data_IF_183411192798
#
_entry.id   IF_183411192798
#
_cell.length_a   1.000
_cell.length_b   1.000
_cell.length_c   1.000
_cell.angle_alpha   90.00
_cell.angle_beta   90.00
_cell.angle_gamma   90.00
#
_symmetry.space_group_name_H-M   'P 1'
#
loop_
_entity.id
_entity.type
_entity.pdbx_description
1 polymer ?
#
# COMPACT_ATOMS: atom_id res chain seq x y z
N UNK A 1 19.24 -3.09 6.20
CA UNK A 1 18.39 -1.97 6.53
C UNK A 1 17.12 -1.96 6.63
N UNK A 2 16.18 -1.39 7.60
CA UNK A 2 14.63 -1.25 7.21
C UNK A 2 14.42 0.03 6.26
N UNK A 3 13.03 0.12 5.64
CA UNK A 3 12.83 1.37 5.00
C UNK A 3 11.48 1.47 5.81
N UNK A 4 11.81 2.60 5.94
CA UNK A 4 10.49 3.70 6.38
C UNK A 4 9.59 4.37 5.12
N UNK A 5 8.19 3.80 5.13
CA UNK A 5 7.22 5.33 4.34
C UNK A 5 6.26 5.51 4.61
N UNK A 6 5.14 6.34 3.80
CA UNK A 6 4.10 6.81 4.41
C UNK A 6 2.67 5.97 3.35
N UNK A 7 1.92 5.46 3.64
CA UNK A 7 0.77 5.38 3.07
C UNK A 7 -0.33 7.10 3.03
N UNK A 8 0.07 7.60 1.89
CA UNK A 8 -0.54 8.81 1.55
C UNK A 8 -2.07 8.84 2.06
N UNK A 9 -2.75 10.23 1.92
CA UNK A 9 -3.85 10.25 2.63
C UNK A 9 -4.82 10.07 0.80
N UNK A 10 -4.66 9.20 -0.10
CA UNK A 10 -5.38 9.72 -1.45
C UNK A 10 -7.16 9.58 -1.17
N UNK A 11 -7.24 8.93 -0.22
CA UNK A 11 -8.87 8.94 -0.08
C UNK A 11 -9.39 9.36 1.41
N UNK A 12 -10.72 10.22 1.11
CA UNK A 12 -10.91 10.72 2.08
C UNK A 12 -11.60 9.68 3.34
N UNK A 13 -11.24 10.40 4.81
CA UNK A 13 -11.39 9.43 5.95
C UNK A 13 -9.98 8.71 5.92
N UNK A 14 -8.98 8.43 5.26
CA UNK A 14 -8.03 8.09 5.54
C UNK A 14 -7.70 6.20 5.89
N UNK A 15 -7.03 5.81 6.82
CA UNK A 15 -7.49 4.37 7.30
C UNK A 15 -7.50 4.59 8.62
N UNK A 16 -8.57 5.67 9.38
CA UNK A 16 -9.46 5.34 10.63
C UNK A 16 -10.45 5.79 10.10
N UNK A 17 -11.72 4.46 10.40
CA UNK A 17 -13.48 4.65 10.22
C UNK A 17 -13.17 5.54 11.20
N UNK A 18 -13.66 6.71 11.25
CA UNK A 18 -14.03 7.68 12.70
C UNK A 18 -14.92 8.84 12.20
N UNK A 19 -15.79 9.58 12.47
CA UNK A 19 -16.20 10.54 12.48
C UNK A 19 -15.27 11.61 13.13
N UNK A 20 -14.67 11.20 14.49
CA UNK A 20 -14.08 12.15 15.06
C UNK A 20 -12.51 12.38 14.57
N UNK A 21 -12.04 11.99 13.52
CA UNK A 21 -10.94 12.12 13.33
C UNK A 21 -10.77 13.66 12.52
N UNK A 22 -9.57 14.06 12.04
CA UNK A 22 -9.59 15.41 11.55
C UNK A 22 -9.86 15.37 10.05
N UNK A 23 -10.13 15.96 9.58
CA UNK A 23 -10.31 15.86 7.89
C UNK A 23 -9.45 15.44 7.26
N UNK A 24 -9.38 14.33 6.48
CA UNK A 24 -8.52 14.17 5.02
C UNK A 24 -9.48 13.81 4.05
N UNK A 25 -9.49 14.72 3.07
CA UNK A 25 -10.66 15.15 1.79
C UNK A 25 -9.63 13.90 0.48
N UNK A 26 -8.76 13.36 0.85
CA UNK A 26 -7.79 13.08 -0.10
C UNK A 26 -7.80 13.59 -1.52
N UNK A 27 -7.58 14.87 -1.07
CA UNK A 27 -7.49 16.14 -2.47
C UNK A 27 -5.94 16.31 -2.60
N UNK A 28 -5.38 16.59 -3.41
CA UNK A 28 -4.19 17.00 -4.19
C UNK A 28 -3.26 18.08 -3.28
N UNK A 29 -3.67 18.66 -2.50
CA UNK A 29 -3.15 19.74 -1.84
C UNK A 29 -2.56 18.76 -0.37
N UNK A 30 -3.58 18.06 0.14
CA UNK A 30 -3.07 17.31 1.14
C UNK A 30 -2.17 15.84 1.08
N UNK A 31 -2.23 15.78 -0.05
CA UNK A 31 -1.12 14.14 -0.65
C UNK A 31 -0.04 14.66 -1.03
N UNK A 32 0.38 16.32 -1.36
CA UNK A 32 1.46 16.96 -2.00
C UNK A 32 2.25 17.30 -1.02
N UNK A 33 1.61 17.94 0.72
CA UNK A 33 1.90 18.30 1.47
C UNK A 33 2.51 17.36 2.63
N UNK A 34 1.59 16.11 2.76
CA UNK A 34 2.19 14.83 3.08
C UNK A 34 3.55 14.58 2.29
N UNK A 35 3.58 14.11 1.23
CA UNK A 35 4.58 13.82 0.37
C UNK A 35 5.96 14.68 0.34
N UNK A 36 5.97 15.59 0.44
CA UNK A 36 7.34 16.59 0.53
C UNK A 36 7.54 17.18 2.08
N UNK A 37 6.32 16.46 3.28
CA UNK A 37 6.80 16.17 4.54
C UNK A 37 7.37 14.92 4.26
N UNK A 38 6.97 14.08 3.96
CA UNK A 38 7.92 13.12 4.35
C UNK A 38 9.21 13.15 3.57
N UNK A 39 9.24 13.73 2.73
CA UNK A 39 11.01 13.53 1.80
C UNK A 39 11.92 14.60 2.51
N UNK A 40 11.34 15.62 3.83
CA UNK A 40 11.57 16.44 4.36
C UNK A 40 12.30 15.57 5.57
N UNK A 41 11.77 14.86 6.06
CA UNK A 41 11.73 13.76 7.64
C UNK A 41 12.40 12.74 7.05
N UNK A 42 13.00 12.92 6.25
CA UNK A 42 14.20 11.58 5.44
C UNK A 42 13.15 10.28 5.63
N UNK A 43 12.12 10.32 5.27
CA UNK A 43 11.68 9.25 5.07
C UNK A 43 12.44 7.98 3.52
N UNK A 44 11.99 6.62 3.31
CA UNK A 44 12.42 6.35 2.13
C UNK A 44 11.62 6.17 0.85
N UNK A 45 10.24 5.85 1.18
CA UNK A 45 8.76 5.74 0.13
C UNK A 45 7.65 6.43 0.69
N UNK A 46 6.74 7.25 -0.65
CA UNK A 46 5.71 7.27 -0.62
C UNK A 46 4.62 6.13 -1.26
N UNK A 47 3.31 5.91 -0.95
CA UNK A 47 2.64 5.07 -1.65
C UNK A 47 1.39 5.17 -1.64
N UNK A 48 0.44 5.26 -2.70
CA UNK A 48 -0.57 5.65 -2.73
C UNK A 48 -1.13 4.09 -3.11
N UNK A 49 -2.93 4.10 -2.83
CA UNK A 49 -3.64 2.93 -2.91
C UNK A 49 -4.32 3.50 -4.45
N UNK A 50 -4.80 2.41 -4.96
CA UNK A 50 -5.64 2.47 -5.83
C UNK A 50 -7.30 2.45 -5.60
N UNK A 51 -7.65 2.76 -5.74
CA UNK A 51 -9.76 2.92 -5.35
C UNK A 51 -10.44 3.74 -6.14
N UNK A 52 -11.35 2.82 -6.77
CA UNK A 52 -12.90 3.48 -7.02
C UNK A 52 -13.98 3.52 -7.29
N UNK A 53 -14.40 2.63 -5.42
CA UNK A 53 -15.56 2.97 -5.23
C UNK A 53 -15.39 3.29 -3.34
N UNK A 54 -15.76 3.86 -2.68
CA UNK A 54 -15.62 3.61 -0.95
C UNK A 54 -16.70 2.55 -0.53
N UNK A 55 -16.55 2.72 0.58
CA UNK A 55 -17.16 2.06 1.63
C UNK A 55 -18.71 2.76 1.75
N UNK A 56 -18.86 3.59 1.45
CA UNK A 56 -19.97 4.60 2.28
C UNK A 56 -20.20 4.97 3.85
N UNK A 57 -21.37 5.20 4.60
CA UNK A 57 -20.92 5.20 5.85
C UNK A 57 -21.38 6.92 6.25
N UNK A 58 -21.11 7.45 7.24
CA UNK A 58 -21.83 8.78 7.34
C UNK A 58 -20.28 9.81 7.46
N UNK A 59 -19.48 8.92 6.83
CA UNK A 59 -18.28 9.95 6.53
C UNK A 59 -17.81 9.83 5.04
N UNK A 60 -19.01 8.68 4.40
CA UNK A 60 -18.21 8.54 2.73
C UNK A 60 -16.69 7.76 2.79
N UNK A 61 -16.78 6.82 3.63
CA UNK A 61 -15.30 6.49 3.60
C UNK A 61 -14.95 6.00 2.39
N UNK A 62 -13.91 6.39 1.93
CA UNK A 62 -13.39 6.44 0.50
C UNK A 62 -13.69 6.49 -0.52
N UNK A 63 -15.09 7.44 -0.24
CA UNK A 63 -15.62 7.78 -1.22
C UNK A 63 -15.35 8.54 -2.76
N UNK A 64 -14.31 9.44 -2.25
CA UNK A 64 -13.13 10.54 -2.94
C UNK A 64 -12.08 10.27 -2.77
N UNK A 65 -11.54 9.63 -3.80
CA UNK A 65 -9.92 9.49 -3.98
C UNK A 65 -9.42 9.88 -5.16
N UNK A 66 -8.36 10.22 -5.58
CA UNK A 66 -7.79 10.11 -7.16
C UNK A 66 -6.97 9.26 -7.51
N UNK A 67 -6.71 9.29 -8.40
CA UNK A 67 -6.27 8.28 -9.58
C UNK A 67 -5.04 8.00 -9.13
N UNK A 68 -4.51 6.75 -8.64
CA UNK A 68 -3.06 6.42 -8.07
C UNK A 68 -1.75 6.80 -8.69
N UNK A 69 -2.04 6.42 -10.24
CA UNK A 69 -0.65 6.71 -11.08
C UNK A 69 -0.74 8.34 -11.08
N UNK A 70 -1.39 8.82 -11.76
CA UNK A 70 -1.71 10.52 -12.50
C UNK A 70 -1.03 11.38 -11.16
N UNK A 71 -1.70 11.01 -10.08
CA UNK A 71 -1.48 11.09 -8.66
C UNK A 71 0.19 11.37 -8.63
N UNK A 72 0.76 9.95 -8.28
CA UNK A 72 2.00 9.89 -8.17
C UNK A 72 3.18 10.20 -9.20
N UNK A 73 2.81 10.90 -10.19
CA UNK A 73 3.43 11.57 -11.25
C UNK A 73 3.50 13.06 -11.05
N UNK A 74 2.31 13.70 -10.56
CA UNK A 74 2.59 14.62 -9.90
C UNK A 74 3.49 14.92 -8.79
N UNK A 75 3.68 14.02 -7.49
CA UNK A 75 3.75 13.94 -6.14
C UNK A 75 5.66 13.45 -6.94
N UNK A 76 6.14 12.85 -8.06
CA UNK A 76 7.51 12.56 -8.45
C UNK A 76 7.72 14.00 -8.92
N UNK A 77 6.97 14.62 -9.48
CA UNK A 77 7.49 15.99 -10.05
C UNK A 77 7.86 17.20 -9.49
N UNK A 78 7.02 16.78 -7.81
CA UNK A 78 7.42 18.12 -6.61
C UNK A 78 8.67 17.49 -5.40
N UNK A 79 8.90 16.25 -6.30
CA UNK A 79 9.72 15.34 -4.93
C UNK A 79 11.20 14.91 -5.79
N UNK A 80 12.22 14.51 -5.17
CA UNK A 80 13.76 14.82 -5.60
C UNK A 80 14.49 13.48 -5.34
N UNK A 81 14.06 12.92 -4.23
CA UNK A 81 14.99 11.90 -3.78
C UNK A 81 13.98 10.82 -3.29
N UNK A 82 12.76 10.73 -3.02
CA UNK A 82 11.82 10.26 -2.03
C UNK A 82 11.47 9.05 -2.91
N UNK A 83 11.42 7.51 -3.13
CA UNK A 83 10.39 6.88 -3.64
C UNK A 83 9.35 6.71 -4.04
N UNK A 84 8.44 6.66 -5.05
CA UNK A 84 7.04 7.09 -5.85
C UNK A 84 6.78 5.82 -5.78
N UNK A 85 6.13 4.76 -4.90
CA UNK A 85 5.21 4.05 -5.32
C UNK A 85 3.24 3.89 -5.90
N UNK A 86 3.20 3.99 -6.84
CA UNK A 86 1.60 4.01 -7.81
C UNK A 86 1.07 2.55 -7.24
N UNK A 87 -0.44 2.42 -7.59
CA UNK A 87 -0.61 0.96 -7.27
C UNK A 87 -1.71 1.40 -8.31
N UNK A 88 -1.51 -0.26 -9.26
CA UNK A 88 -2.65 -0.67 -10.65
C UNK A 88 -3.10 -1.82 -10.27
N UNK A 89 -4.34 -1.61 -11.00
CA UNK A 89 -5.33 -3.60 -10.62
C UNK A 89 -4.97 -3.75 -11.89
N UNK A 90 -4.26 -5.22 -12.13
CA UNK A 90 -3.78 -5.95 -13.17
C UNK A 90 -5.32 -6.39 -14.66
N UNK A 91 -6.86 -5.63 -13.21
CA UNK A 91 -8.23 -6.44 -14.70
C UNK A 91 -8.51 -4.85 -15.11
N UNK A 92 -8.18 -3.93 -14.93
CA UNK A 92 -8.34 -2.60 -15.26
C UNK A 92 -7.51 -2.06 -16.40
N UNK A 93 -5.98 -2.85 -16.43
CA UNK A 93 -5.21 -1.84 -17.32
C UNK A 93 -4.42 -2.93 -17.82
N UNK A 94 -4.45 -3.04 -19.44
CA UNK A 94 -3.62 -3.49 -20.66
C UNK A 94 -2.04 -3.57 -19.62
N UNK A 95 -1.55 -4.97 -19.94
CA UNK A 95 -0.34 -4.82 -19.78
C UNK A 95 0.93 -3.62 -20.60
N UNK A 96 0.66 -3.62 -21.38
CA UNK A 96 1.69 -2.63 -22.63
C UNK A 96 1.48 -1.38 -22.12
N UNK A 97 -0.34 -0.70 -21.49
CA UNK A 97 -0.21 0.29 -21.70
C UNK A 97 -0.14 0.64 -20.11
N UNK A 98 0.25 -0.46 -18.65
CA UNK A 98 0.54 0.06 -17.47
C UNK A 98 2.03 -0.29 -17.39
N UNK A 99 2.71 -0.93 -18.45
CA UNK A 99 4.33 -0.97 -19.07
C UNK A 99 4.76 -0.09 -18.80
N UNK A 100 4.37 1.42 -20.48
CA UNK A 100 4.36 2.15 -20.92
C UNK A 100 4.13 3.76 -19.04
N UNK A 101 2.98 3.60 -18.66
CA UNK A 101 2.29 4.58 -17.38
C UNK A 101 3.66 4.52 -16.59
N UNK A 102 4.28 3.40 -15.90
CA UNK A 102 4.81 3.14 -14.93
C UNK A 102 6.55 3.49 -15.07
N UNK A 103 6.59 3.02 -17.07
CA UNK A 103 8.38 3.90 -17.42
C UNK A 103 7.87 5.06 -17.28
N UNK A 104 7.35 5.84 -17.75
CA UNK A 104 7.01 7.20 -17.74
C UNK A 104 6.71 7.78 -16.15
N UNK A 105 6.38 7.32 -15.40
CA UNK A 105 6.50 7.39 -13.87
C UNK A 105 7.90 7.21 -13.83
N UNK A 106 8.69 6.62 -14.23
CA UNK A 106 10.18 6.12 -13.68
C UNK A 106 11.19 7.42 -14.26
N UNK A 107 10.54 7.73 -15.17
CA UNK A 107 11.21 8.86 -16.02
C UNK A 107 10.93 10.14 -15.42
N UNK A 108 9.65 10.54 -15.00
CA UNK A 108 9.46 12.04 -14.64
C UNK A 108 10.30 11.87 -12.95
N UNK A 109 10.13 10.45 -11.86
CA UNK A 109 11.23 10.56 -10.98
C UNK A 109 12.15 10.34 -10.58
N UNK A 110 13.13 10.21 -11.84
CA UNK A 110 14.43 9.86 -12.46
C UNK A 110 14.97 8.56 -11.53
N UNK A 111 14.46 7.64 -11.91
CA UNK A 111 14.54 6.33 -11.30
C UNK A 111 14.07 5.87 -10.00
N UNK A 112 13.20 6.69 -9.60
CA UNK A 112 12.35 6.38 -7.88
C UNK A 112 11.06 5.43 -8.01
N UNK A 113 10.67 5.46 -9.00
CA UNK A 113 9.19 4.39 -9.58
C UNK A 113 9.42 2.95 -8.87
N UNK A 114 8.11 2.69 -8.17
CA UNK A 114 7.81 1.36 -7.89
C UNK A 114 6.32 0.83 -8.10
N UNK A 115 5.73 0.14 -7.67
CA UNK A 115 3.96 -0.21 -7.77
C UNK A 115 3.43 -0.95 -7.24
N UNK A 116 2.75 -1.41 -6.57
CA UNK A 116 1.78 -2.22 -6.26
C UNK A 116 1.04 -2.69 -7.08
N UNK A 117 1.22 -4.23 -7.33
CA UNK A 117 0.33 -4.82 -8.78
C UNK A 117 -1.06 -5.10 -7.43
N UNK A 118 -2.47 -4.79 -8.01
CA UNK A 118 -3.83 -5.77 -7.32
C UNK A 118 -4.80 -6.71 -8.54
N UNK A 119 -4.71 -7.89 -8.28
CA UNK A 119 -5.64 -8.54 -8.90
C UNK A 119 -7.02 -8.25 -8.99
N UNK A 120 -7.54 -7.63 -8.02
CA UNK A 120 -8.72 -7.02 -7.86
C UNK A 120 -9.28 -7.72 -6.91
N UNK A 121 -9.85 -7.32 -5.84
CA UNK A 121 -10.38 -8.05 -4.60
C UNK A 121 -11.80 -7.24 -4.14
N UNK A 122 -12.61 -6.45 -4.34
CA UNK A 122 -13.76 -6.04 -4.30
C UNK A 122 -14.73 -5.42 -5.66
N UNK A 123 -15.42 -6.75 -5.96
CA UNK A 123 -16.34 -6.66 -7.11
C UNK A 123 -16.91 -5.56 -7.61
N UNK A 124 -17.82 -4.80 -6.36
CA UNK A 124 -18.83 -3.74 -6.96
C UNK A 124 -17.58 -2.74 -7.22
N UNK A 125 -16.43 -2.44 -6.99
CA UNK A 125 -15.56 -1.52 -7.81
C UNK A 125 -15.50 -1.57 -8.57
N UNK A 126 -15.40 -2.79 -9.55
CA UNK A 126 -15.08 -3.15 -10.92
C UNK A 126 -16.43 -3.06 -11.77
N UNK A 127 -17.45 -3.69 -10.99
CA UNK A 127 -18.84 -4.22 -11.89
C UNK A 127 -19.43 -2.28 -12.06
N UNK A 128 -19.04 -1.74 -11.49
CA UNK A 128 -19.20 -0.33 -11.75
C UNK A 128 -18.77 0.76 -13.12
N UNK A 129 -17.56 -0.07 -13.69
CA UNK A 129 -16.95 0.13 -14.64
C UNK A 129 -17.10 -1.14 -15.96
N UNK A 130 -17.95 -1.50 -15.98
CA UNK A 130 -17.85 -2.84 -16.57
C UNK A 130 -16.84 -3.51 -16.61
N UNK A 131 -15.60 -3.51 -15.47
CA UNK A 131 -14.62 -4.39 -15.60
C UNK A 131 -14.21 -5.52 -14.78
N UNK A 132 -15.20 -6.45 -14.45
CA UNK A 132 -15.31 -7.61 -13.89
C UNK A 132 -16.14 -8.44 -14.23
N UNK A 133 -14.88 -9.42 -14.78
CA UNK A 133 -15.51 -10.88 -15.57
C UNK A 133 -15.56 -11.91 -14.34
N UNK A 134 -17.25 -11.81 -14.37
CA UNK A 134 -17.70 -12.97 -12.87
C UNK A 134 -17.19 -14.63 -13.74
N UNK A 135 -16.59 -14.58 -15.16
CA UNK A 135 -16.58 -15.63 -14.72
C UNK A 135 -15.17 -16.37 -14.59
N UNK A 136 -14.15 -15.39 -14.05
CA UNK A 136 -12.64 -15.42 -13.36
C UNK A 136 -12.81 -15.39 -11.93
N UNK A 137 -12.70 -16.92 -11.27
CA UNK A 137 -12.59 -17.12 -10.25
C UNK A 137 -11.24 -16.48 -9.51
N UNK A 138 -11.62 -16.25 -8.12
CA UNK A 138 -10.56 -15.70 -7.37
C UNK A 138 -8.87 -16.10 -7.83
N UNK A 139 -8.81 -17.45 -8.16
CA UNK A 139 -7.13 -18.18 -8.41
C UNK A 139 -7.18 -17.66 -9.83
N UNK A 140 -8.25 -17.87 -10.91
CA UNK A 140 -8.01 -17.27 -12.37
C UNK A 140 -7.36 -15.79 -12.69
N UNK A 141 -8.16 -14.96 -11.39
CA UNK A 141 -7.75 -13.41 -11.78
C UNK A 141 -6.19 -13.70 -11.21
N UNK A 142 -5.45 -14.34 -10.62
CA UNK A 142 -4.14 -14.41 -10.08
C UNK A 142 -3.55 -14.98 -11.28
N UNK A 143 -4.23 -16.34 -12.29
CA UNK A 143 -3.43 -16.27 -13.53
C UNK A 143 -3.84 -15.22 -14.27
N UNK A 144 -4.44 -14.44 -14.74
CA UNK A 144 -4.48 -13.57 -15.02
C UNK A 144 -3.41 -12.62 -14.92
N UNK A 145 -3.15 -12.20 -13.66
CA UNK A 145 -2.28 -11.10 -13.03
C UNK A 145 -0.66 -11.40 -13.56
N UNK A 146 -0.49 -12.73 -13.31
CA UNK A 146 0.70 -13.67 -13.07
C UNK A 146 0.95 -13.58 -14.97
N UNK A 147 0.63 -13.37 -16.09
CA UNK A 147 0.79 -13.50 -17.36
C UNK A 147 0.73 -12.20 -17.46
N UNK A 148 -0.10 -11.17 -16.97
CA UNK A 148 0.12 -9.49 -17.00
C UNK A 148 1.29 -9.04 -16.46
N UNK A 149 1.78 -9.43 -15.26
CA UNK A 149 3.01 -9.36 -14.45
C UNK A 149 4.55 -9.22 -15.58
N UNK A 150 4.21 -10.64 -16.07
CA UNK A 150 4.97 -10.87 -16.86
C UNK A 150 5.63 -10.49 -18.53
N UNK A 151 4.30 -10.38 -19.02
CA UNK A 151 4.21 -8.70 -20.16
C UNK A 151 4.81 -7.90 -19.86
N UNK A 152 4.27 -7.00 -18.46
CA UNK A 152 4.87 -6.25 -17.90
C UNK A 152 6.61 -5.76 -18.01
N UNK A 153 7.17 -6.89 -17.03
CA UNK A 153 8.60 -7.13 -16.92
C UNK A 153 8.96 -7.16 -18.19
N UNK A 154 8.95 -7.96 -19.32
CA UNK A 154 9.20 -8.41 -20.47
C UNK A 154 9.22 -6.63 -21.58
N UNK A 155 7.66 -6.15 -21.60
CA UNK A 155 8.40 -4.96 -22.07
C UNK A 155 9.16 -3.66 -21.79
N UNK A 156 9.61 -4.00 -20.33
CA UNK A 156 11.08 -3.30 -19.86
C UNK A 156 12.08 -3.43 -20.71
N UNK A 157 12.37 -4.66 -20.63
CA UNK A 157 13.36 -4.85 -20.88
C UNK A 157 14.04 -5.72 -22.68
N UNK A 158 13.09 -6.44 -23.10
CA UNK A 158 13.02 -6.69 -24.54
C UNK A 158 12.39 -5.17 -25.48
N UNK A 159 13.12 -5.31 -26.42
CA UNK A 159 12.83 -4.86 -27.65
C UNK A 159 11.62 -4.91 -28.15
N UNK A 160 10.95 -6.23 -28.42
CA UNK A 160 9.52 -6.70 -28.79
C UNK A 160 9.46 -7.42 -28.12
N UNK A 161 7.46 -7.80 -27.27
CA UNK A 161 6.95 -8.99 -26.82
C UNK A 161 5.97 -9.39 -27.58
N UNK A 162 6.28 -10.28 -27.89
CA UNK A 162 5.16 -11.77 -28.96
C UNK A 162 5.14 -12.57 -27.25
N UNK A 163 3.99 -12.45 -26.97
CA UNK A 163 3.16 -13.50 -26.01
C UNK A 163 2.22 -13.91 -26.15
N UNK A 164 2.10 -15.44 -26.12
CA UNK A 164 0.78 -15.84 -26.29
C UNK A 164 0.61 -16.71 -25.30
N UNK A 165 -0.54 -16.46 -24.25
CA UNK A 165 -1.30 -17.17 -23.33
C UNK A 165 -2.33 -17.03 -23.25
N UNK A 166 -2.99 -17.49 -21.96
CA UNK A 166 -4.51 -17.67 -21.94
C UNK A 166 -5.56 -16.57 -21.71
N UNK A 167 -5.00 -15.56 -21.39
CA UNK A 167 -5.67 -14.26 -21.36
C UNK A 167 -4.87 -12.67 -22.23
N UNK A 168 -4.04 -12.85 -22.64
CA UNK A 168 -3.13 -11.97 -23.61
C UNK A 168 -2.61 -13.04 -24.39
N UNK A 169 -2.77 -12.20 -26.12
CA UNK A 169 -2.16 -12.44 -27.25
C UNK A 169 -1.79 -10.99 -27.77
N UNK A 170 -0.21 -10.73 -27.61
CA UNK A 170 0.49 -9.89 -27.80
C UNK A 170 1.58 -10.06 -29.14
N UNK A 171 1.48 -9.62 -30.30
CA UNK A 171 2.41 -9.82 -30.84
C UNK A 171 3.39 -8.94 -31.51
N UNK A 172 4.44 -8.64 -31.55
CA UNK A 172 5.76 -7.73 -31.94
C UNK A 172 5.12 -6.51 -31.07
N UNK A 173 5.23 -6.46 -29.99
CA UNK A 173 4.26 -5.04 -29.09
C UNK A 173 5.41 -4.22 -28.61
N UNK A 174 5.89 -3.71 -28.73
CA UNK A 174 6.99 -2.43 -28.51
C UNK A 174 6.49 -1.51 -27.70
N UNK A 175 7.13 -1.60 -26.26
CA UNK A 175 7.34 -0.11 -25.39
C UNK A 175 8.19 0.63 -24.96
N UNK A 176 8.79 1.63 -25.67
CA UNK A 176 9.64 2.47 -25.67
C UNK A 176 9.03 3.75 -24.83
N UNK A 177 10.14 5.10 -24.19
CA UNK A 177 11.04 4.41 -23.40
C UNK A 177 11.20 3.07 -22.35
N UNK A 178 12.18 2.09 -22.25
CA UNK A 178 12.31 1.48 -21.09
C UNK A 178 12.28 2.53 -19.79
N UNK A 179 12.47 1.94 -18.46
CA UNK A 179 12.47 2.50 -17.32
C UNK A 179 14.00 3.01 -17.20
N UNK A 180 14.40 3.77 -16.65
CA UNK A 180 15.78 3.71 -16.22
C UNK A 180 15.99 3.20 -15.02
N UNK A 181 15.39 2.65 -14.36
CA UNK A 181 15.54 1.43 -13.94
C UNK A 181 14.78 0.47 -13.54
N UNK A 182 15.22 -0.41 -13.01
CA UNK A 182 13.97 -1.60 -13.02
C UNK A 182 12.82 -1.37 -11.82
N UNK A 183 11.70 -1.13 -12.14
CA UNK A 183 11.00 -0.40 -11.08
C UNK A 183 10.42 -1.43 -9.95
N UNK A 184 10.40 -0.69 -8.67
CA UNK A 184 10.38 -1.65 -7.49
C UNK A 184 8.84 -2.34 -7.56
N UNK A 185 8.43 -3.94 -7.36
CA UNK A 185 7.25 -4.39 -7.34
C UNK A 185 6.81 -4.74 -6.18
N UNK A 186 5.56 -4.56 -5.58
CA UNK A 186 5.33 -4.76 -4.18
C UNK A 186 3.82 -5.28 -4.41
N UNK A 187 3.10 -6.17 -3.76
CA UNK A 187 2.50 -6.66 -3.99
C UNK A 187 1.86 -7.06 -2.56
N UNK A 188 0.23 -7.40 -2.25
CA UNK A 188 -0.13 -7.63 -0.74
C UNK A 188 -1.42 -8.97 -1.07
N UNK A 189 -1.27 -9.59 -1.84
CA UNK A 189 -1.61 -10.80 -1.83
C UNK A 189 -1.88 -12.05 -0.26
N UNK A 190 -2.86 -11.76 0.17
CA UNK A 190 -3.41 -12.23 1.45
C UNK A 190 -3.68 -13.62 1.21
N UNK A 191 -4.57 -14.19 0.56
CA UNK A 191 -4.93 -15.28 0.16
C UNK A 191 -3.67 -16.80 -0.42
N UNK A 192 -4.06 -17.64 0.00
CA UNK A 192 -2.60 -18.98 -0.58
C UNK A 192 -2.53 -18.60 -2.03
N UNK A 193 -3.05 -18.18 -3.07
CA UNK A 193 -2.70 -17.87 -4.48
C UNK A 193 -1.99 -16.53 -4.32
N UNK A 194 -2.34 -15.91 -4.03
CA UNK A 194 -2.26 -13.88 -3.74
C UNK A 194 -1.03 -14.14 -3.43
N UNK A 195 -0.57 -14.56 -2.30
CA UNK A 195 1.03 -14.85 -1.33
C UNK A 195 1.81 -15.39 -2.11
N UNK A 196 1.77 -16.69 -2.93
CA UNK A 196 2.37 -17.70 -3.43
C UNK A 196 2.56 -16.42 -5.02
N UNK A 197 1.61 -16.02 -5.71
CA UNK A 197 2.06 -14.73 -6.58
C UNK A 197 2.70 -13.05 -6.27
N UNK A 198 2.54 -12.96 -4.92
CA UNK A 198 3.44 -11.98 -4.34
C UNK A 198 4.91 -12.18 -4.22
N UNK A 199 5.19 -13.29 -3.66
CA UNK A 199 6.09 -14.01 -3.34
C UNK A 199 7.25 -14.18 -4.56
N UNK A 200 6.65 -14.84 -5.88
CA UNK A 200 7.31 -14.94 -6.78
C UNK A 200 7.64 -13.78 -8.04
N UNK A 201 6.64 -12.99 -7.87
CA UNK A 201 6.35 -11.79 -9.30
C UNK A 201 7.43 -10.46 -8.10
N UNK A 202 6.90 -10.16 -7.27
CA UNK A 202 6.99 -9.04 -6.44
C UNK A 202 8.61 -9.13 -5.91
N UNK A 203 9.19 -7.92 -5.75
CA UNK A 203 10.23 -7.46 -5.01
C UNK A 203 9.98 -7.17 -3.41
N UNK A 204 8.70 -6.80 -3.19
CA UNK A 204 7.89 -6.51 -1.87
C UNK A 204 6.69 -7.38 -1.76
N UNK A 205 6.78 -7.73 -0.47
CA UNK A 205 5.55 -8.11 -0.13
C UNK A 205 4.60 -7.91 1.31
N UNK A 206 3.68 -7.07 0.88
CA UNK A 206 2.80 -6.38 2.30
C UNK A 206 2.70 -7.61 2.83
N UNK A 207 2.31 -7.67 4.03
CA UNK A 207 1.96 -9.13 5.15
C UNK A 207 0.93 -8.09 5.82
N UNK A 208 -0.22 -9.19 6.29
CA UNK A 208 -1.30 -8.34 7.05
C UNK A 208 -1.22 -9.30 8.31
N UNK A 209 -2.02 -9.24 9.11
CA UNK A 209 -2.40 -10.19 10.26
C UNK A 209 -3.38 -9.93 10.69
N UNK A 210 -4.34 -10.70 11.82
CA UNK A 210 -4.92 -10.37 13.04
C UNK A 210 -4.36 -9.73 13.84
N UNK A 211 -3.21 -10.41 14.29
CA UNK A 211 -2.36 -10.26 15.46
C UNK A 211 -0.59 -10.21 14.87
N UNK A 212 0.15 -9.85 15.91
CA UNK A 212 1.40 -10.15 15.49
C UNK A 212 2.07 -11.60 14.91
N UNK A 213 1.41 -12.32 15.82
CA UNK A 213 1.87 -13.42 15.56
C UNK A 213 1.44 -14.38 14.22
N UNK A 214 0.43 -14.34 13.87
CA UNK A 214 -0.22 -13.62 12.09
C UNK A 214 0.97 -13.57 11.35
N UNK A 215 1.43 -11.72 11.54
CA UNK A 215 2.11 -11.42 11.46
C UNK A 215 3.49 -11.59 10.98
N UNK A 216 4.06 -12.10 12.15
CA UNK A 216 5.55 -12.94 12.07
C UNK A 216 5.52 -14.23 11.47
N UNK A 217 4.30 -15.18 11.19
CA UNK A 217 4.18 -16.30 10.75
C UNK A 217 4.14 -15.93 8.96
N UNK A 218 3.47 -15.41 8.43
CA UNK A 218 3.24 -14.76 7.22
C UNK A 218 4.38 -13.93 6.59
N UNK A 219 5.44 -13.39 7.25
CA UNK A 219 6.76 -12.77 6.74
C UNK A 219 7.88 -13.87 6.66
N UNK A 220 7.90 -14.64 7.71
CA UNK A 220 8.58 -15.64 7.97
C UNK A 220 8.38 -16.76 7.10
N UNK A 221 6.77 -16.95 6.48
CA UNK A 221 6.65 -17.76 5.44
C UNK A 221 7.35 -17.02 4.12
N UNK A 222 6.86 -15.81 3.29
CA UNK A 222 7.56 -15.07 2.50
C UNK A 222 9.11 -15.37 2.22
N UNK A 223 9.42 -15.19 3.21
CA UNK A 223 11.07 -15.73 3.16
C UNK A 223 11.94 -17.23 3.07
N UNK A 224 11.05 -17.81 3.56
CA UNK A 224 11.35 -19.04 3.40
C UNK A 224 11.07 -19.87 2.12
N UNK A 225 9.93 -19.05 1.56
CA UNK A 225 9.66 -19.64 0.22
C UNK A 225 10.19 -18.55 -1.15
N UNK A 226 10.67 -17.52 -0.49
CA UNK A 226 11.57 -16.57 -1.88
C UNK A 226 13.31 -17.31 -1.45
N UNK A 227 13.27 -17.68 -0.45
CA UNK A 227 14.58 -18.71 -0.52
C UNK A 227 14.80 -19.78 -1.20
N UNK A 228 13.44 -20.86 -0.93
CA UNK A 228 13.21 -21.28 -2.36
C UNK A 228 13.44 -21.49 -3.56
N UNK A 229 12.81 -20.50 -4.00
CA UNK A 229 13.21 -20.38 -5.28
C UNK A 229 14.44 -19.46 -5.80
N UNK A 230 15.55 -19.38 -4.49
CA UNK A 230 16.81 -18.84 -5.08
C UNK A 230 16.60 -17.09 -4.99
N UNK A 231 15.43 -16.19 -4.56
CA UNK A 231 15.69 -14.99 -4.90
C UNK A 231 15.37 -14.02 -3.40
N UNK A 232 15.56 -13.30 -3.34
CA UNK A 232 15.18 -12.12 -2.03
C UNK A 232 14.04 -11.29 -2.07
N UNK A 233 13.59 -11.61 -0.82
CA UNK A 233 12.04 -10.64 -0.95
C UNK A 233 12.33 -9.75 0.43
N UNK A 234 11.44 -8.86 0.36
CA UNK A 234 11.67 -8.16 1.32
C UNK A 234 9.47 -7.73 1.82
N UNK A 235 9.85 -7.56 3.13
CA UNK A 235 8.33 -7.84 3.79
C UNK A 235 8.09 -6.32 4.54
N UNK A 236 6.61 -5.80 4.53
CA UNK A 236 5.87 -4.49 4.68
C UNK A 236 5.01 -4.50 5.52
N UNK A 237 5.15 -3.97 6.67
CA UNK A 237 3.74 -4.20 6.75
C UNK A 237 3.02 -2.21 7.30
N UNK A 238 1.92 -2.33 7.34
CA UNK A 238 1.34 -0.70 7.69
C UNK A 238 0.90 -0.69 9.21
N UNK A 239 1.05 0.79 9.84
CA UNK A 239 0.76 1.10 11.27
C UNK A 239 0.49 2.31 10.89
N UNK A 240 -0.73 2.75 11.56
CA UNK A 240 -1.38 4.06 12.31
C UNK A 240 -0.50 4.27 13.96
N UNK A 241 -0.12 5.65 13.55
CA UNK A 241 0.88 6.16 14.53
C UNK A 241 -0.51 7.18 15.15
N UNK A 242 0.09 7.16 16.50
CA UNK A 242 -0.47 8.54 17.17
C UNK A 242 -0.31 8.62 18.34
N UNK A 243 0.38 10.12 18.00
CA UNK A 243 1.34 10.43 19.16
C UNK A 243 0.34 11.93 20.20
N UNK A 244 1.19 12.00 20.62
CA UNK A 244 0.84 12.91 21.34
C UNK A 244 1.92 13.36 22.65
N UNK A 245 1.92 14.07 23.32
CA UNK A 245 3.37 15.06 23.97
C UNK A 245 2.97 13.81 25.23
N UNK A 246 2.06 13.49 25.64
CA UNK A 246 1.99 12.10 27.03
C UNK A 246 1.17 10.74 26.23
N UNK A 247 1.64 9.31 26.81
CA UNK A 247 0.91 8.03 26.35
C UNK A 247 -0.57 8.45 26.83
N UNK A 248 -1.39 9.03 28.22
CA UNK A 248 -2.36 9.29 28.15
C UNK A 248 -2.94 10.41 27.24
N UNK A 249 -2.89 10.96 26.42
CA UNK A 249 -3.05 11.72 25.79
C UNK A 249 -3.45 11.40 24.76
N UNK A 250 -2.17 10.93 24.11
CA UNK A 250 -2.07 9.91 22.79
C UNK A 250 -3.44 8.98 23.31
N UNK A 251 -3.55 7.78 24.47
CA UNK A 251 -4.68 7.20 24.81
C UNK A 251 -5.78 7.85 24.31
N UNK A 252 -6.12 9.02 24.68
CA UNK A 252 -7.35 9.44 24.65
C UNK A 252 -7.61 9.86 23.56
N UNK A 253 -6.60 10.68 22.76
CA UNK A 253 -7.17 10.85 21.51
C UNK A 253 -7.21 9.45 20.31
N UNK A 254 -7.04 7.96 20.77
CA UNK A 254 -7.39 7.03 20.05
C UNK A 254 -8.52 6.76 20.82
N UNK A 255 -8.71 6.92 21.72
CA UNK A 255 -10.06 6.61 22.36
C UNK A 255 -11.40 7.50 21.73
N UNK A 256 -10.87 8.81 21.40
CA UNK A 256 -11.90 9.38 20.91
C UNK A 256 -12.34 9.35 19.32
N UNK A 257 -11.38 8.71 18.44
CA UNK A 257 -11.75 8.08 17.18
C UNK A 257 -12.75 6.52 17.62
N UNK A 258 -12.18 5.80 18.60
CA UNK A 258 -12.89 4.27 18.90
C UNK A 258 -14.35 5.06 19.01
N UNK A 259 -14.86 6.04 19.81
CA UNK A 259 -16.17 6.65 20.12
C UNK A 259 -16.54 7.16 18.84
N UNK A 260 -15.92 7.74 18.21
CA UNK A 260 -16.41 8.18 16.65
C UNK A 260 -16.68 7.05 15.46
N UNK A 261 -16.32 6.03 16.11
CA UNK A 261 -16.57 4.94 15.16
C UNK A 261 -17.97 4.84 13.97
N UNK A 262 -17.69 4.87 12.50
CA UNK A 262 -18.70 5.18 11.91
C UNK A 262 -18.99 3.32 11.29
N UNK A 263 -20.05 2.68 11.83
CA UNK A 263 -20.11 1.41 11.99
C UNK A 263 -20.77 1.45 10.06
N UNK A 264 -21.63 2.07 9.61
CA UNK A 264 -22.26 2.59 8.30
C UNK A 264 -20.39 1.99 7.28
N UNK A 265 -19.55 2.76 7.42
CA UNK A 265 -18.62 2.40 6.71
C UNK A 265 -18.24 0.81 6.65
N UNK A 266 -18.03 0.15 8.54
CA UNK A 266 -17.16 -1.06 8.60
C UNK A 266 -18.14 -1.59 8.06
N UNK A 267 -19.75 -1.78 7.91
CA UNK A 267 -20.59 -2.28 7.03
C UNK A 267 -20.16 -2.78 5.89
N UNK A 268 -20.18 -1.36 5.46
CA UNK A 268 -19.71 -1.47 4.10
C UNK A 268 -18.58 -1.86 3.10
N UNK A 269 -17.53 -1.88 4.54
CA UNK A 269 -16.51 -3.11 4.00
C UNK A 269 -16.72 -4.45 4.17
N UNK A 270 -17.29 -5.11 5.35
CA UNK A 270 -18.20 -6.22 5.56
C UNK A 270 -18.45 -6.81 4.26
N UNK A 271 -19.35 -5.98 3.49
CA UNK A 271 -20.48 -6.07 2.18
C UNK A 271 -19.15 -6.56 1.23
N UNK A 272 -18.60 -5.53 1.04
CA UNK A 272 -17.55 -5.59 -0.08
C UNK A 272 -16.36 -6.58 -0.22
N UNK A 273 -15.90 -6.93 0.96
CA UNK A 273 -14.96 -7.84 0.93
C UNK A 273 -15.56 -9.65 1.32
N UNK A 274 -16.60 -9.71 1.96
CA UNK A 274 -17.43 -10.76 2.03
C UNK A 274 -17.59 -10.66 3.83
N UNK A 275 -18.33 -11.82 4.31
CA UNK A 275 -18.65 -11.74 5.85
C UNK A 275 -17.43 -12.60 6.64
N UNK A 276 -16.42 -13.36 5.72
CA UNK A 276 -15.14 -13.86 6.15
C UNK A 276 -14.17 -12.45 6.36
N UNK A 277 -14.81 -11.37 5.74
CA UNK A 277 -13.52 -10.22 6.00
C UNK A 277 -11.92 -10.43 6.05
N UNK A 278 -10.97 -9.30 6.09
CA UNK A 278 -9.78 -9.83 5.82
C UNK A 278 -9.24 -9.13 7.46
N UNK A 279 -8.04 -8.75 7.71
CA UNK A 279 -7.36 -8.86 9.15
C UNK A 279 -7.96 -7.29 9.14
N UNK A 280 -7.92 -6.32 7.78
CA UNK A 280 -8.12 -4.63 7.68
C UNK A 280 -9.31 -4.93 7.88
N UNK A 281 -10.50 -5.73 7.62
CA UNK A 281 -11.97 -5.16 8.29
C UNK A 281 -12.55 -5.55 9.59
N UNK A 282 -11.61 -6.49 10.15
CA UNK A 282 -11.60 -7.39 11.48
C UNK A 282 -10.84 -6.07 12.34
N UNK A 283 -10.22 -5.40 12.12
CA UNK A 283 -9.45 -4.18 12.92
C UNK A 283 -10.14 -3.00 12.54
N UNK A 284 -10.69 -2.79 11.58
CA UNK A 284 -11.86 -1.21 11.61
C UNK A 284 -13.14 -1.17 12.66
N UNK A 285 -13.22 -2.31 13.04
CA UNK A 285 -14.51 -2.61 13.70
C UNK A 285 -13.98 -2.08 15.39
N UNK A 286 -12.68 -1.75 15.24
CA UNK A 286 -12.10 -0.73 16.39
C UNK A 286 -11.64 0.50 16.43
N UNK A 287 -12.03 0.90 15.10
CA UNK A 287 -11.90 2.27 14.58
C UNK A 287 -10.43 2.22 13.48
N UNK A 288 -9.37 1.35 13.63
CA UNK A 288 -8.26 1.28 13.19
C UNK A 288 -8.32 0.37 11.78
N UNK A 289 -7.62 0.72 10.43
CA UNK A 289 -7.67 -0.36 9.94
C UNK A 289 -6.05 -1.27 9.85
N UNK A 290 -5.29 -0.74 10.19
CA UNK A 290 -4.03 -1.17 10.53
C UNK A 290 -3.72 -1.73 12.22
N UNK A 291 -2.28 -2.06 12.08
CA UNK A 291 -1.26 -2.19 13.34
C UNK A 291 -1.35 -0.36 14.00
N UNK A 292 -1.50 -0.72 15.40
CA UNK A 292 -1.35 0.59 15.62
C UNK A 292 -0.10 0.87 16.46
N UNK A 293 0.36 1.77 16.63
CA UNK A 293 1.25 2.45 17.76
C UNK A 293 0.98 3.78 18.54
N UNK A 294 0.38 3.98 19.60
CA UNK A 294 0.04 4.92 20.58
C UNK A 294 0.68 5.11 21.54
N UNK A 295 0.88 6.68 21.80
CA UNK A 295 1.78 7.00 22.67
C UNK A 295 2.49 8.09 22.49
N UNK A 296 3.37 8.90 23.58
CA UNK A 296 4.54 9.32 23.39
C UNK A 296 5.45 9.02 22.26
N UNK A 297 6.49 9.60 21.81
CA UNK A 297 7.20 9.40 20.41
C UNK A 297 8.09 8.66 20.94
N UNK A 298 8.80 8.53 22.03
CA UNK A 298 9.06 7.63 22.65
C UNK A 298 9.28 6.26 22.99
N UNK A 299 7.55 6.20 23.29
CA UNK A 299 6.96 4.89 23.69
C UNK A 299 6.46 4.38 22.05
N UNK A 300 6.11 5.38 21.28
CA UNK A 300 5.71 5.25 20.25
C UNK A 300 7.03 4.41 19.41
N UNK A 301 8.38 5.13 19.00
CA UNK A 301 9.42 4.32 18.77
C UNK A 301 9.83 2.55 19.60
N UNK A 302 9.47 2.18 20.68
CA UNK A 302 10.28 1.37 21.41
C UNK A 302 8.94 0.14 20.72
N UNK A 303 7.45 0.31 20.74
CA UNK A 303 6.93 -0.37 20.18
C UNK A 303 6.47 -0.69 18.20
N UNK A 304 7.38 0.06 18.00
CA UNK A 304 7.97 -0.01 16.62
C UNK A 304 8.71 -0.52 16.45
N UNK A 305 10.02 -0.57 17.17
CA UNK A 305 11.15 -1.52 17.24
C UNK A 305 10.65 -3.10 17.67
N UNK A 306 9.76 -3.16 18.43
CA UNK A 306 9.77 -4.47 19.02
C UNK A 306 8.96 -4.97 17.59
N UNK A 307 7.89 -4.78 17.59
CA UNK A 307 7.13 -5.29 16.49
C UNK A 307 8.15 -5.10 15.24
N UNK A 308 8.84 -4.88 14.83
CA UNK A 308 10.09 -4.90 13.74
C UNK A 308 10.80 -5.88 13.77
N UNK A 309 11.11 -6.31 15.09
CA UNK A 309 12.14 -6.95 15.85
C UNK A 309 11.30 -8.53 15.60
N UNK A 310 10.20 -8.66 16.42
CA UNK A 310 9.20 -10.21 16.71
C UNK A 310 8.93 -10.01 15.69
N UNK A 311 7.99 -9.43 14.41
CA UNK A 311 7.53 -9.85 13.09
C UNK A 311 8.48 -10.09 12.06
N UNK A 312 9.94 -9.63 12.28
CA UNK A 312 11.16 -9.90 11.03
C UNK A 312 10.03 -9.27 9.52
N UNK A 313 9.97 -8.16 9.83
CA UNK A 313 9.55 -6.83 9.17
C UNK A 313 10.38 -6.34 8.68
N UNK A 314 10.57 -5.87 7.33
CA UNK A 314 11.66 -5.23 6.91
C UNK A 314 11.56 -3.34 6.49
N UNK A 315 9.90 -3.48 6.52
CA UNK A 315 9.82 -2.18 6.32
C UNK A 315 8.40 -1.82 6.82
N UNK A 316 8.55 -0.44 7.27
CA UNK A 316 6.79 -0.01 7.43
C UNK A 316 6.71 1.22 7.18
N UNK A 317 5.31 1.17 6.47
CA UNK A 317 4.86 2.12 5.42
C UNK A 317 3.43 2.92 6.89
N UNK A 318 3.72 4.04 7.43
CA UNK A 318 3.17 4.77 8.17
C UNK A 318 2.34 5.90 7.90
N UNK A 319 1.00 5.29 8.76
CA UNK A 319 -0.34 5.77 8.31
C UNK A 319 -0.41 7.30 9.73
N UNK A 320 -0.93 8.51 9.70
CA UNK A 320 -1.15 9.40 10.63
C UNK A 320 -2.91 9.63 10.45
N UNK A 321 -3.54 9.93 11.60
CA UNK A 321 -4.47 10.94 11.95
C UNK A 321 -4.77 12.35 11.37
N UNK A 322 -3.61 12.79 11.77
CA UNK A 322 -3.15 14.23 11.66
C UNK A 322 -1.36 13.95 10.44
N UNK A 323 -1.74 14.15 9.06
CA UNK A 323 -0.47 13.68 8.22
C UNK A 323 0.68 14.89 8.81
N UNK A 324 0.93 16.22 9.00
CA UNK A 324 1.59 17.45 8.98
C UNK A 324 1.98 17.03 10.22
N UNK A 325 1.60 16.80 11.33
CA UNK A 325 2.02 16.41 12.84
C UNK A 325 2.98 14.96 13.01
N UNK A 326 1.83 14.22 12.29
CA UNK A 326 2.50 13.15 12.72
C UNK A 326 3.90 12.65 11.97
N UNK A 327 3.86 13.07 10.61
CA UNK A 327 5.14 13.02 9.65
C UNK A 327 6.31 13.90 10.78
N UNK A 328 6.09 15.26 11.11
CA UNK A 328 7.29 16.20 11.83
C UNK A 328 7.47 15.06 12.86
N UNK A 329 6.27 14.51 13.79
CA UNK A 329 6.93 14.16 14.82
C UNK A 329 7.32 12.90 15.00
N UNK A 330 7.15 12.09 14.03
CA UNK A 330 8.00 10.23 13.03
C UNK A 330 9.19 11.10 12.97
N UNK A 331 9.53 11.73 11.77
CA UNK A 331 10.94 12.22 11.88
C UNK A 331 11.92 12.80 12.27
N UNK A 332 11.37 13.61 13.33
CA UNK A 332 12.62 14.07 14.64
C UNK A 332 12.69 13.56 15.39
N UNK A 333 11.60 12.53 15.87
CA UNK A 333 11.66 11.90 17.14
C UNK A 333 11.56 10.39 17.03
N UNK A 334 10.94 9.61 16.12
CA UNK A 334 10.51 8.51 16.28
C UNK A 334 11.53 7.41 15.41
N UNK A 335 11.51 8.15 14.26
CA UNK A 335 12.74 7.46 13.03
C UNK A 335 14.21 7.57 13.45
N UNK A 336 14.88 8.53 14.15
CA UNK A 336 16.18 8.93 14.56
C UNK A 336 16.70 7.05 15.28
N UNK A 337 15.36 7.23 16.44
CA UNK A 337 15.89 5.66 17.48
C UNK A 337 15.73 4.55 16.32
N UNK A 338 14.64 4.45 15.60
CA UNK A 338 14.27 3.10 14.59
C UNK A 338 15.72 3.07 13.61
N UNK A 339 15.94 3.83 13.38
CA UNK A 339 17.44 4.11 12.04
C UNK A 339 18.44 3.48 12.87
N UNK A 340 18.95 4.44 14.56
CA UNK A 340 20.21 3.79 15.08
C UNK A 340 19.74 2.47 15.64
N UNK A 341 18.74 1.38 16.07
CA UNK A 341 18.23 0.22 16.24
C UNK A 341 19.09 -0.59 15.50
N UNK A 342 18.36 -0.69 14.01
CA UNK A 342 18.46 -1.23 12.94
C UNK A 342 19.80 -0.48 12.07
N UNK A 343 20.80 -0.06 12.41
CA UNK A 343 21.93 0.44 11.59
C UNK A 343 22.95 -0.93 11.62
#
# INVERSE_FOLDING_TARGET
>A
MKEFGVFLPIANGGWIVSRNTPVLDGGWAQNREAALLAEAEDLDFVMAMGKWRGFGGDTGHWGHSLEAVTMMAGIAAVTSRIKVWATLHAILHNPAVAAKMIATLDHISGGRAGFNIVAGAYRGEFEQMDAWDASLTHDARYDLTEEWTRIVKRLWTEPSVTFKGKYFDFQDCVSEPKPLKPPFLICAGQSQRGFEFSVRQADGCFIGGRDEADIQAASRRAKALAAGLGKPIRTYCMMTVITAPTDAEAEARAQKYRDGLDEGAVLGMLQSYGVSGNAMTARAQGAFMTQTAVGAPATCAAKIESFLRDCEIDGLMFIFDDYAEGLRVTGREILPQLRRAFA
#
